data_IF_949071378424
#
_entry.id   IF_949071378424
#
_cell.length_a   1.000
_cell.length_b   1.000
_cell.length_c   1.000
_cell.angle_alpha   90.00
_cell.angle_beta   90.00
_cell.angle_gamma   90.00
#
_symmetry.space_group_name_H-M   'P 1'
#
loop_
_entity.id
_entity.type
_entity.pdbx_description
1 polymer ?
#
# COMPACT_ATOMS: atom_id res chain seq x y z
N UNK A 1 18.08 -5.67 -30.48
CA UNK A 1 17.03 -6.78 -29.75
C UNK A 1 15.93 -5.66 -29.98
N UNK A 2 14.81 -6.52 -30.94
CA UNK A 2 13.67 -6.48 -31.23
C UNK A 2 12.95 -5.95 -29.96
N UNK A 3 11.94 -4.76 -30.16
CA UNK A 3 11.29 -4.43 -29.64
C UNK A 3 9.99 -5.99 -29.04
N UNK A 4 10.01 -6.19 -27.78
CA UNK A 4 9.39 -7.47 -27.79
C UNK A 4 7.77 -7.08 -28.18
N UNK A 5 7.12 -8.13 -28.57
CA UNK A 5 5.53 -8.25 -29.29
C UNK A 5 4.76 -8.22 -27.90
N UNK A 6 4.44 -7.60 -27.37
CA UNK A 6 3.50 -7.25 -25.92
C UNK A 6 2.08 -7.10 -27.09
N UNK A 7 1.06 -8.10 -26.58
CA UNK A 7 -0.14 -8.45 -27.03
C UNK A 7 -1.17 -8.35 -25.70
N UNK A 8 -0.66 -8.71 -24.98
CA UNK A 8 -1.56 -9.24 -23.80
C UNK A 8 -0.71 -9.08 -22.30
N UNK A 9 -1.22 -7.98 -21.45
CA UNK A 9 -0.81 -7.78 -20.31
C UNK A 9 -1.64 -8.31 -19.31
N UNK A 10 -0.81 -8.51 -17.93
CA UNK A 10 -1.86 -9.38 -16.74
C UNK A 10 -1.37 -7.78 -15.84
N UNK A 11 -2.48 -7.40 -15.03
CA UNK A 11 -2.28 -6.71 -13.76
C UNK A 11 -2.73 -7.56 -12.60
N UNK A 12 -1.95 -7.20 -11.00
CA UNK A 12 -2.38 -7.91 -10.48
C UNK A 12 -1.78 -6.71 -9.18
N UNK A 13 -2.98 -6.87 -7.82
CA UNK A 13 -2.95 -6.11 -6.58
C UNK A 13 -1.97 -7.00 -5.49
N UNK A 14 -1.36 -6.74 -4.99
CA UNK A 14 -0.44 -7.61 -4.23
C UNK A 14 -0.13 -6.83 -2.65
N UNK A 15 -0.27 -7.97 -1.41
CA UNK A 15 0.46 -7.04 -0.09
C UNK A 15 -0.66 -6.67 0.76
N UNK A 16 -0.55 -5.35 1.33
CA UNK A 16 -1.92 -4.75 2.13
C UNK A 16 -2.15 -3.97 0.50
N UNK A 17 -3.74 -3.60 0.99
CA UNK A 17 -4.73 -2.77 0.05
C UNK A 17 -4.06 -1.43 0.21
N UNK A 18 -3.99 -0.49 -0.73
CA UNK A 18 -3.54 0.89 -0.27
C UNK A 18 -5.28 1.65 -0.99
N UNK A 19 -5.39 3.21 -0.66
CA UNK A 19 -6.41 4.29 -1.38
C UNK A 19 -6.10 4.25 -3.09
N UNK A 20 -5.98 4.36 -3.57
CA UNK A 20 -6.22 4.48 -5.17
C UNK A 20 -5.75 3.11 -6.09
N UNK A 21 -5.66 2.01 -5.14
CA UNK A 21 -5.42 0.81 -6.32
C UNK A 21 -6.06 0.68 -7.31
N UNK A 22 -7.33 0.24 -6.88
CA UNK A 22 -8.28 0.82 -8.35
C UNK A 22 -8.47 1.89 -9.36
N UNK A 23 -7.53 2.69 -8.36
CA UNK A 23 -7.59 4.11 -10.25
C UNK A 23 -5.90 3.53 -11.25
N UNK A 24 -5.34 2.63 -10.62
CA UNK A 24 -4.13 2.34 -10.94
C UNK A 24 -4.12 1.23 -11.65
N UNK A 25 -5.35 -0.27 -11.50
CA UNK A 25 -5.79 -0.90 -12.23
C UNK A 25 -6.81 -0.59 -12.93
N UNK A 26 -7.80 0.46 -13.24
CA UNK A 26 -8.49 1.25 -13.88
C UNK A 26 -7.31 1.87 -15.28
N UNK A 27 -6.13 2.21 -15.00
CA UNK A 27 -5.32 3.00 -16.07
C UNK A 27 -4.94 1.82 -16.77
N UNK A 28 -4.80 1.17 -15.97
CA UNK A 28 -4.02 -0.46 -16.70
C UNK A 28 -4.73 -0.71 -17.78
N UNK A 29 -6.23 -1.01 -17.89
CA UNK A 29 -7.25 -1.77 -18.24
C UNK A 29 -7.46 -0.72 -19.52
N UNK A 30 -7.65 0.45 -19.17
CA UNK A 30 -7.85 1.67 -20.21
C UNK A 30 -7.16 2.12 -20.95
N UNK A 31 -5.61 2.29 -20.86
CA UNK A 31 -4.55 2.20 -21.56
C UNK A 31 -4.19 1.16 -22.16
N UNK A 32 -4.03 0.18 -21.73
CA UNK A 32 -3.86 -1.22 -22.49
C UNK A 32 -5.10 -1.44 -23.61
N UNK A 33 -6.33 -1.14 -23.31
CA UNK A 33 -7.66 -1.22 -24.42
C UNK A 33 -6.93 -0.48 -25.60
N UNK A 34 -6.94 0.98 -25.15
CA UNK A 34 -6.51 1.80 -26.34
C UNK A 34 -5.15 1.73 -26.70
N UNK A 35 -4.30 0.61 -26.67
CA UNK A 35 -3.55 0.33 -27.29
C UNK A 35 -3.47 -0.86 -28.07
N UNK A 36 -4.24 -1.36 -28.10
CA UNK A 36 -4.69 -2.39 -28.94
C UNK A 36 -4.41 -3.72 -27.75
N UNK A 37 -3.57 -3.52 -26.58
CA UNK A 37 -3.58 -5.08 -25.77
C UNK A 37 -4.64 -5.44 -24.99
N UNK A 38 -4.70 -6.98 -24.89
CA UNK A 38 -5.95 -7.78 -24.26
C UNK A 38 -5.53 -7.69 -22.90
N UNK A 39 -6.14 -7.28 -21.50
CA UNK A 39 -5.43 -6.73 -20.41
C UNK A 39 -6.37 -7.93 -19.46
N UNK A 40 -5.28 -8.49 -18.83
CA UNK A 40 -6.15 -9.61 -17.92
C UNK A 40 -5.85 -9.48 -16.47
N UNK A 41 -6.88 -9.29 -15.62
CA UNK A 41 -7.14 -8.98 -14.23
C UNK A 41 -6.97 -9.97 -13.20
N UNK A 42 -5.37 -10.29 -12.35
CA UNK A 42 -5.23 -12.01 -11.55
C UNK A 42 -6.09 -11.29 -9.96
N UNK A 43 -6.70 -11.94 -9.73
CA UNK A 43 -7.14 -11.32 -8.74
C UNK A 43 -6.67 -12.14 -7.01
N UNK A 44 -6.35 -11.41 -5.73
CA UNK A 44 -5.34 -11.93 -4.64
C UNK A 44 -4.77 -11.87 -4.85
N UNK A 45 -3.42 -11.37 -5.94
CA UNK A 45 -1.84 -11.37 -6.51
C UNK A 45 -2.02 -12.35 -6.78
N UNK A 46 -0.36 -12.46 -5.85
CA UNK A 46 0.25 -14.04 -6.76
C UNK A 46 0.21 -15.37 -5.79
N UNK A 47 -1.13 -15.51 -5.10
CA UNK A 47 -2.09 -16.25 -4.94
C UNK A 47 -2.72 -16.37 -5.67
N UNK A 48 -3.80 -15.68 -6.52
CA UNK A 48 -4.63 -15.82 -7.74
C UNK A 48 -3.29 -16.23 -8.73
N UNK A 49 -2.67 -15.50 -9.09
CA UNK A 49 -1.76 -16.20 -10.26
C UNK A 49 -1.60 -17.94 -9.69
N UNK A 50 -0.91 -18.10 -9.04
CA UNK A 50 -0.62 -19.66 -8.36
C UNK A 50 -2.15 -21.00 -9.12
N UNK A 51 -3.27 -20.17 -8.72
CA UNK A 51 -4.27 -20.88 -8.90
C UNK A 51 -5.40 -20.16 -9.57
N UNK A 52 -4.84 -19.78 -10.74
CA UNK A 52 -5.19 -19.62 -12.09
C UNK A 52 -6.17 -18.54 -12.02
N UNK A 53 -6.97 -17.85 -10.98
CA UNK A 53 -8.31 -16.78 -10.71
C UNK A 53 -7.83 -15.52 -11.60
N UNK A 54 -7.70 -15.60 -12.89
CA UNK A 54 -7.67 -15.01 -13.97
C UNK A 54 -8.75 -14.52 -14.91
N UNK A 55 -9.34 -13.29 -14.90
CA UNK A 55 -10.59 -12.62 -15.79
C UNK A 55 -9.44 -11.57 -16.48
N UNK A 56 -10.67 -11.74 -17.90
CA UNK A 56 -10.51 -10.33 -18.55
C UNK A 56 -10.81 -8.81 -18.14
N UNK A 57 -9.87 -8.06 -18.37
CA UNK A 57 -10.39 -7.11 -17.93
C UNK A 57 -10.46 -6.07 -18.31
N UNK A 58 -11.56 -5.37 -18.62
CA UNK A 58 -12.38 -4.41 -19.80
C UNK A 58 -12.65 -3.15 -18.66
N UNK A 59 -13.05 -2.53 -19.58
CA UNK A 59 -13.19 -0.95 -19.23
C UNK A 59 -14.63 -1.20 -18.41
N UNK A 60 -15.25 -2.09 -18.98
CA UNK A 60 -16.59 -2.52 -17.66
C UNK A 60 -16.30 -2.75 -17.05
N UNK A 61 -15.39 -3.69 -16.55
CA UNK A 61 -15.29 -4.56 -15.13
C UNK A 61 -14.46 -3.19 -13.92
N UNK A 62 -13.81 -2.15 -15.14
CA UNK A 62 -12.92 -1.02 -14.23
C UNK A 62 -13.82 0.39 -13.94
N UNK A 63 -15.74 -0.29 -14.62
CA UNK A 63 -15.83 1.23 -14.24
C UNK A 63 -16.21 1.41 -12.69
N UNK A 64 -17.05 3.00 -12.88
CA UNK A 64 -16.90 3.62 -11.07
C UNK A 64 -16.47 2.46 -9.87
N UNK A 65 -15.13 2.94 -10.26
CA UNK A 65 -14.34 1.88 -9.74
C UNK A 65 -12.69 2.78 -8.68
N UNK A 66 -12.67 4.14 -9.43
CA UNK A 66 -12.06 4.69 -9.42
C UNK A 66 -11.74 5.59 -7.58
N UNK A 67 -12.81 5.81 -6.90
CA UNK A 67 -13.28 6.58 -6.49
C UNK A 67 -13.04 5.56 -4.89
N UNK A 68 -13.10 4.05 -5.17
CA UNK A 68 -13.94 3.02 -4.53
C UNK A 68 -12.15 2.95 -3.71
N UNK A 69 -11.81 2.90 -2.06
CA UNK A 69 -11.02 2.07 -1.57
C UNK A 69 -10.64 0.71 -1.80
N UNK A 70 -9.82 -0.25 -1.40
CA UNK A 70 -9.48 -1.29 -1.55
C UNK A 70 -8.73 -1.10 -3.33
N UNK A 71 -8.88 -3.26 -3.27
CA UNK A 71 -8.62 -2.92 -4.35
C UNK A 71 -9.77 -4.31 -5.33
N UNK A 72 -9.87 -4.17 -6.81
CA UNK A 72 -11.41 -4.66 -7.01
C UNK A 72 -10.81 -6.10 -7.73
N UNK A 73 -9.94 -6.37 -7.57
CA UNK A 73 -8.63 -7.19 -7.62
C UNK A 73 -8.62 -7.98 -6.41
N UNK A 74 -8.41 -7.60 -5.87
CA UNK A 74 -8.57 -8.33 -4.43
C UNK A 74 -6.77 -8.68 -3.45
N UNK A 75 -6.58 -8.95 -3.11
CA UNK A 75 -5.52 -9.38 -2.40
C UNK A 75 -5.19 -10.33 -1.44
N UNK A 76 -4.12 -10.94 -1.49
CA UNK A 76 -3.99 -11.93 -0.29
C UNK A 76 -2.27 -12.06 -0.19
N UNK A 77 -2.04 -12.64 0.98
CA UNK A 77 -0.18 -13.23 0.86
C UNK A 77 -0.72 -14.37 0.50
N UNK A 78 0.75 -14.44 -0.34
CA UNK A 78 1.28 -15.74 -0.96
C UNK A 78 2.52 -16.34 -0.81
N UNK A 79 2.16 -17.18 0.59
CA UNK A 79 4.05 -17.91 1.14
C UNK A 79 4.16 -19.40 -0.04
N UNK A 80 3.33 -19.31 -0.39
CA UNK A 80 3.86 -20.24 -1.81
C UNK A 80 4.64 -19.90 -2.54
N UNK A 81 4.82 -18.29 -3.15
CA UNK A 81 5.46 -17.58 -3.94
C UNK A 81 6.84 -17.45 -3.25
N UNK A 82 6.88 -17.83 -2.19
CA UNK A 82 8.52 -16.93 -1.56
C UNK A 82 8.79 -18.13 -2.35
N UNK A 83 8.42 -19.31 -2.65
CA UNK A 83 9.65 -20.52 -3.13
C UNK A 83 9.98 -20.43 -4.39
N UNK A 84 11.19 -21.27 -5.16
CA UNK A 84 11.54 -21.46 -6.05
C UNK A 84 10.48 -22.20 -7.12
N UNK A 85 10.28 -23.05 -6.81
CA UNK A 85 8.98 -23.70 -7.61
C UNK A 85 7.54 -22.83 -7.63
N UNK A 86 7.57 -22.01 -6.19
CA UNK A 86 6.01 -21.18 -7.02
C UNK A 86 6.15 -20.26 -8.00
N UNK A 87 7.48 -19.82 -7.84
CA UNK A 87 7.87 -18.84 -9.09
C UNK A 87 8.19 -19.44 -10.04
N UNK A 88 8.44 -20.48 -10.11
CA UNK A 88 8.21 -21.11 -11.93
C UNK A 88 7.29 -21.18 -12.11
N UNK A 89 6.87 -22.06 -11.20
CA UNK A 89 4.91 -22.54 -11.74
C UNK A 89 4.05 -20.74 -11.70
N UNK A 90 4.18 -19.84 -11.22
CA UNK A 90 4.07 -18.64 -11.49
C UNK A 90 4.15 -17.87 -13.18
N UNK A 91 5.55 -18.19 -13.28
CA UNK A 91 5.83 -18.28 -14.59
C UNK A 91 5.65 -18.49 -15.63
N UNK A 92 5.21 -20.06 -15.63
CA UNK A 92 4.78 -21.05 -16.60
C UNK A 92 3.38 -20.75 -17.14
N UNK A 93 2.51 -20.24 -15.56
CA UNK A 93 1.14 -19.81 -15.45
C UNK A 93 0.87 -18.71 -16.81
N UNK A 94 2.03 -17.57 -16.69
CA UNK A 94 2.01 -16.40 -17.37
C UNK A 94 1.88 -16.78 -18.67
N UNK A 95 2.97 -17.72 -19.24
CA UNK A 95 3.11 -17.86 -20.02
C UNK A 95 2.15 -18.90 -20.89
N UNK A 96 1.62 -20.16 -20.41
CA UNK A 96 0.34 -20.35 -20.60
C UNK A 96 -1.01 -19.75 -20.89
N UNK A 97 -1.31 -18.67 -20.05
CA UNK A 97 -1.94 -17.39 -20.51
C UNK A 97 -1.84 -16.65 -21.16
N UNK A 98 -1.11 -16.99 -22.32
CA UNK A 98 -0.06 -15.71 -23.26
C UNK A 98 -0.23 -14.11 -22.75
N UNK A 99 0.62 -14.23 -21.39
CA UNK A 99 0.56 -13.05 -20.62
C UNK A 99 1.99 -12.60 -20.89
N UNK A 100 2.07 -11.89 -21.85
CA UNK A 100 3.74 -11.27 -22.32
C UNK A 100 4.32 -10.08 -21.46
N UNK A 101 3.70 -10.04 -20.33
CA UNK A 101 4.11 -8.54 -19.40
C UNK A 101 3.00 -8.72 -17.79
N UNK A 102 3.68 -8.01 -17.02
CA UNK A 102 3.27 -8.23 -15.75
C UNK A 102 3.14 -7.05 -15.01
N UNK A 103 1.70 -6.39 -15.03
CA UNK A 103 2.21 -5.01 -13.62
C UNK A 103 1.46 -5.57 -12.46
N UNK A 104 2.63 -5.04 -11.70
CA UNK A 104 2.12 -5.26 -9.97
C UNK A 104 2.36 -4.01 -9.22
N UNK A 105 0.92 -3.94 -8.90
CA UNK A 105 0.50 -2.64 -7.66
C UNK A 105 0.79 -3.17 -6.53
N UNK A 106 2.34 -2.53 -6.10
CA UNK A 106 1.97 -3.25 -4.54
C UNK A 106 3.01 -2.64 -3.54
N UNK A 107 3.58 -3.21 -2.27
CA UNK A 107 4.46 -2.60 -1.63
C UNK A 107 5.55 -3.63 -1.96
N UNK A 108 7.08 -3.49 -1.31
CA UNK A 108 8.25 -4.38 -1.17
C UNK A 108 8.20 -5.32 -1.91
N UNK A 109 7.39 -6.15 -1.29
CA UNK A 109 7.38 -8.02 -1.39
C UNK A 109 6.58 -8.05 -2.14
N UNK A 110 5.58 -7.41 -2.89
CA UNK A 110 5.31 -7.66 -4.13
C UNK A 110 6.56 -7.40 -5.31
N UNK A 111 7.13 -6.17 -5.20
CA UNK A 111 7.96 -6.12 -5.86
C UNK A 111 9.56 -6.89 -5.63
N UNK A 112 9.88 -7.77 -4.62
CA UNK A 112 10.37 -9.00 -5.06
C UNK A 112 10.36 -10.00 -5.96
N UNK A 113 8.71 -10.42 -5.75
CA UNK A 113 7.77 -11.28 -6.50
C UNK A 113 8.20 -11.00 -8.13
N UNK A 114 7.79 -10.00 -8.23
CA UNK A 114 8.21 -9.27 -9.83
C UNK A 114 9.34 -9.49 -10.45
N UNK A 115 10.32 -8.89 -9.43
CA UNK A 115 11.95 -9.40 -9.89
C UNK A 115 11.69 -10.83 -10.12
N UNK A 116 11.34 -11.56 -9.47
CA UNK A 116 11.66 -13.01 -9.75
C UNK A 116 10.94 -13.45 -10.92
N UNK A 117 9.96 -12.95 -10.78
CA UNK A 117 9.53 -13.44 -12.69
C UNK A 117 9.93 -13.03 -13.42
N UNK A 118 10.57 -11.65 -13.32
CA UNK A 118 11.59 -10.98 -14.18
C UNK A 118 12.76 -11.63 -14.70
N UNK A 119 13.49 -12.59 -13.69
CA UNK A 119 14.27 -13.47 -13.78
C UNK A 119 13.98 -14.63 -14.65
N UNK A 120 13.21 -14.98 -14.52
CA UNK A 120 12.16 -16.37 -15.38
C UNK A 120 11.55 -15.95 -16.64
N UNK A 121 12.47 -14.75 -17.43
CA UNK A 121 11.56 -14.28 -18.36
C UNK A 121 10.15 -13.38 -18.35
N UNK A 122 9.80 -13.29 -17.58
CA UNK A 122 7.87 -12.48 -17.79
C UNK A 122 8.42 -10.90 -17.75
N UNK A 123 8.16 -10.06 -18.28
CA UNK A 123 8.40 -8.90 -18.65
C UNK A 123 7.59 -8.28 -17.26
N UNK A 124 8.12 -7.53 -16.31
CA UNK A 124 7.35 -7.14 -15.20
C UNK A 124 7.50 -5.42 -14.76
N UNK A 125 6.56 -4.62 -14.86
CA UNK A 125 7.00 -3.31 -13.96
C UNK A 125 6.41 -3.31 -12.67
N UNK A 126 6.50 -3.05 -11.69
CA UNK A 126 6.36 -2.53 -9.99
C UNK A 126 5.76 -1.16 -10.03
N UNK A 127 4.59 -1.01 -9.73
CA UNK A 127 3.60 0.17 -9.19
C UNK A 127 3.78 0.83 -7.89
N UNK A 128 3.92 1.48 -7.54
CA UNK A 128 4.18 1.68 -5.88
C UNK A 128 2.73 1.87 -5.26
N UNK A 129 2.30 0.85 -4.58
CA UNK A 129 1.23 0.91 -3.99
C UNK A 129 1.09 0.36 -2.75
N UNK A 130 1.43 1.16 -1.72
CA UNK A 130 1.43 1.30 -0.20
C UNK A 130 1.21 2.62 0.42
N UNK A 131 0.48 2.91 1.57
CA UNK A 131 0.45 3.58 2.82
C UNK A 131 1.93 3.64 3.37
N UNK A 132 2.67 2.74 3.57
CA UNK A 132 3.92 2.61 4.35
C UNK A 132 4.97 3.76 3.80
N UNK A 133 5.31 4.05 2.52
CA UNK A 133 6.10 4.97 2.18
C UNK A 133 7.64 4.54 2.23
N UNK A 134 7.80 2.97 2.41
CA UNK A 134 8.92 2.74 2.57
C UNK A 134 9.56 1.61 1.09
N UNK A 135 9.27 2.64 -0.06
CA UNK A 135 9.63 2.00 -1.04
C UNK A 135 11.07 2.82 -1.87
N UNK A 136 11.72 2.07 -1.62
CA UNK A 136 13.07 2.47 -1.97
C UNK A 136 13.09 3.03 -3.49
N UNK A 137 13.72 4.74 -3.83
CA UNK A 137 13.69 5.37 -5.55
C UNK A 137 12.59 5.99 -5.58
N UNK A 138 11.41 6.17 -4.50
CA UNK A 138 10.39 6.55 -5.17
C UNK A 138 10.01 7.68 -4.07
N UNK A 139 9.96 8.80 -4.11
CA UNK A 139 9.40 9.68 -2.84
C UNK A 139 8.31 9.84 -2.54
N UNK A 140 7.01 9.15 -3.62
CA UNK A 140 5.78 8.82 -2.83
C UNK A 140 5.38 7.72 -3.65
N UNK A 141 3.87 7.00 -2.63
CA UNK A 141 3.74 6.26 -3.08
C UNK A 141 1.97 5.92 -3.32
N UNK A 142 1.72 5.39 -3.91
CA UNK A 142 -0.14 5.51 -4.08
C UNK A 142 -0.33 5.30 -3.42
N UNK A 143 -1.63 5.95 -2.47
CA UNK A 143 -2.73 5.86 -1.50
C UNK A 143 -1.68 6.19 -0.16
N UNK A 144 0.05 6.71 0.33
CA UNK A 144 -0.16 7.47 1.18
C UNK A 144 -0.49 8.85 1.87
N UNK A 145 -0.59 9.28 0.63
CA UNK A 145 -1.42 10.95 1.24
C UNK A 145 -2.98 10.69 1.47
N UNK A 146 -3.35 9.99 0.86
CA UNK A 146 -4.74 10.06 1.12
C UNK A 146 -5.12 9.09 2.48
N UNK A 147 -3.78 7.85 2.93
CA UNK A 147 -3.86 7.52 4.32
C UNK A 147 -3.43 8.56 5.40
N UNK A 148 -2.54 9.59 5.16
CA UNK A 148 -2.14 10.57 5.95
C UNK A 148 -4.09 11.56 6.53
N UNK A 149 -4.16 12.08 4.91
CA UNK A 149 -5.72 12.09 5.19
C UNK A 149 -6.49 12.01 5.77
N UNK A 150 -7.04 10.96 5.57
CA UNK A 150 -8.18 10.05 6.32
C UNK A 150 -7.68 9.76 7.90
N UNK A 151 -6.14 9.71 8.21
CA UNK A 151 -5.95 9.86 9.73
C UNK A 151 -6.06 11.14 10.25
N UNK A 152 -5.69 12.21 9.82
CA UNK A 152 -6.08 13.73 10.17
C UNK A 152 -7.34 13.66 10.43
N UNK A 153 -7.99 13.72 9.61
CA UNK A 153 -9.21 13.82 10.07
C UNK A 153 -10.25 12.95 11.14
N UNK A 154 -10.17 11.97 11.27
CA UNK A 154 -9.81 11.28 12.31
C UNK A 154 -9.48 11.59 13.94
N UNK A 155 -7.86 12.23 13.76
CA UNK A 155 -7.70 12.67 14.84
C UNK A 155 -8.43 13.80 15.64
N UNK A 156 -8.83 14.83 14.26
CA UNK A 156 -9.25 15.94 14.38
C UNK A 156 -11.08 15.73 15.72
N UNK A 157 -11.58 14.78 14.78
CA UNK A 157 -12.66 14.59 15.10
C UNK A 157 -12.21 13.93 16.88
N UNK A 158 -11.66 13.24 17.12
CA UNK A 158 -10.90 12.98 18.55
C UNK A 158 -10.60 14.17 19.46
N UNK A 159 -10.08 15.05 18.60
CA UNK A 159 -9.28 16.35 19.57
C UNK A 159 -10.71 16.70 19.94
N UNK A 160 -11.39 17.08 18.98
CA UNK A 160 -13.30 17.82 19.54
C UNK A 160 -13.15 16.84 21.16
N UNK A 161 -13.94 15.33 21.32
CA UNK A 161 -13.49 15.08 22.21
C UNK A 161 -12.88 15.31 23.29
N UNK A 162 -11.78 14.99 23.26
CA UNK A 162 -10.45 15.73 24.27
C UNK A 162 -10.47 16.59 24.44
N UNK A 163 -10.98 18.00 24.10
CA UNK A 163 -11.17 19.00 24.43
C UNK A 163 -12.33 19.21 25.49
N UNK A 164 -13.16 18.65 25.27
CA UNK A 164 -14.50 18.57 26.26
C UNK A 164 -14.07 17.94 27.49
N UNK A 165 -13.54 17.26 27.41
CA UNK A 165 -13.42 16.15 28.28
C UNK A 165 -11.65 16.05 28.98
N UNK A 166 -11.07 16.97 28.81
CA UNK A 166 -10.04 17.24 29.37
C UNK A 166 -9.26 15.78 29.30
N UNK A 167 -9.16 15.13 28.37
CA UNK A 167 -8.64 14.05 28.29
C UNK A 167 -7.05 14.20 27.42
N UNK A 168 -6.00 13.60 27.97
CA UNK A 168 -5.03 12.86 26.94
C UNK A 168 -5.55 11.63 26.30
N UNK A 169 -5.41 11.78 24.71
CA UNK A 169 -6.26 10.90 23.76
C UNK A 169 -4.41 10.04 22.66
N UNK A 170 -4.32 8.59 23.01
CA UNK A 170 -3.29 8.39 22.52
C UNK A 170 -3.75 7.46 20.95
N UNK A 171 -3.54 7.82 19.84
CA UNK A 171 -3.91 7.84 18.75
C UNK A 171 -2.89 6.98 17.85
N UNK A 172 -2.97 5.56 17.82
CA UNK A 172 -2.33 4.33 17.32
C UNK A 172 -2.97 4.93 15.23
N UNK A 173 -2.16 4.97 14.26
CA UNK A 173 -1.77 4.63 13.41
C UNK A 173 -1.09 3.73 12.41
N UNK A 174 -1.41 3.00 11.24
CA UNK A 174 -0.60 2.35 10.64
C UNK A 174 0.98 2.72 9.90
N UNK A 175 1.27 1.88 9.97
CA UNK A 175 3.06 2.29 9.14
C UNK A 175 3.43 1.23 9.84
N UNK A 176 3.52 0.06 10.05
CA UNK A 176 4.39 -1.02 10.35
C UNK A 176 5.67 -0.98 11.41
N UNK A 177 6.44 -0.84 10.16
CA UNK A 177 8.31 -0.22 10.89
C UNK A 177 8.70 1.11 9.70
N UNK A 178 7.35 1.84 9.68
CA UNK A 178 7.78 2.89 8.82
C UNK A 178 6.70 3.75 10.13
N UNK A 179 7.40 5.69 10.44
CA UNK A 179 6.92 6.24 10.93
C UNK A 179 6.30 7.18 10.54
N UNK A 180 5.80 7.12 8.95
CA UNK A 180 5.98 8.50 8.30
C UNK A 180 4.39 8.70 8.35
N UNK A 181 3.37 7.79 8.30
CA UNK A 181 1.86 8.17 8.50
C UNK A 181 1.85 9.46 9.82
N UNK A 182 2.73 8.50 10.89
CA UNK A 182 2.62 8.80 12.50
C UNK A 182 2.80 10.46 12.48
N UNK A 183 4.32 10.59 12.07
CA UNK A 183 4.87 11.62 11.55
C UNK A 183 4.22 13.40 11.19
N UNK A 184 3.30 13.03 9.60
CA UNK A 184 2.95 13.67 8.86
C UNK A 184 1.62 14.20 9.56
N UNK A 185 0.95 13.07 10.46
CA UNK A 185 -0.31 13.14 11.01
C UNK A 185 -0.02 14.18 12.28
N UNK A 186 0.98 13.82 13.06
CA UNK A 186 1.33 14.14 14.47
C UNK A 186 1.86 15.93 13.96
N UNK A 187 2.59 16.05 13.40
CA UNK A 187 3.56 17.46 12.66
C UNK A 187 1.84 18.31 12.10
N UNK A 188 1.21 17.62 11.33
CA UNK A 188 -0.04 18.74 10.80
C UNK A 188 -1.17 18.96 11.98
N UNK A 189 -1.41 17.46 12.58
CA UNK A 189 -2.59 17.96 13.54
C UNK A 189 -2.18 18.93 15.12
N UNK A 190 -0.49 18.93 14.96
CA UNK A 190 -0.13 19.38 16.28
C UNK A 190 0.08 18.23 17.41
N UNK A 191 0.10 17.51 17.32
CA UNK A 191 0.41 16.80 18.71
C UNK A 191 1.21 16.70 19.63
N UNK A 192 1.08 16.55 20.62
CA UNK A 192 2.42 16.96 21.61
C UNK A 192 3.67 16.15 21.69
N UNK A 193 3.69 14.63 21.58
CA UNK A 193 4.43 13.45 21.22
C UNK A 193 4.30 12.86 19.78
N UNK A 194 5.10 12.95 19.26
CA UNK A 194 5.20 12.01 18.11
C UNK A 194 6.10 10.46 17.98
N UNK A 195 5.41 9.49 18.25
CA UNK A 195 6.02 8.02 18.36
C UNK A 195 6.55 7.83 17.21
N UNK A 196 7.34 7.43 16.67
CA UNK A 196 7.77 6.94 15.64
C UNK A 196 8.89 5.45 15.86
N UNK A 197 8.54 4.26 15.15
CA UNK A 197 10.05 3.28 15.15
C UNK A 197 11.36 3.50 14.98
N UNK A 198 11.54 4.41 14.05
CA UNK A 198 12.85 5.00 13.34
C UNK A 198 13.43 5.57 14.83
N UNK A 199 13.02 6.08 15.77
CA UNK A 199 13.21 6.88 17.07
C UNK A 199 13.18 6.40 18.24
N UNK A 200 12.46 4.77 18.41
CA UNK A 200 12.58 4.11 19.32
C UNK A 200 13.52 3.24 19.49
N UNK A 201 13.99 3.67 20.98
CA UNK A 201 15.37 2.63 21.20
C UNK A 201 15.58 1.74 22.17
N UNK A 202 13.89 1.43 22.44
CA UNK A 202 13.63 0.29 22.86
C UNK A 202 13.36 0.54 24.30
N UNK A 203 13.42 1.29 25.08
CA UNK A 203 13.04 1.62 26.22
C UNK A 203 11.72 2.20 26.65
N UNK A 204 10.74 1.68 26.74
CA UNK A 204 9.68 1.99 26.87
C UNK A 204 9.44 2.90 27.63
N UNK A 205 9.76 2.29 29.21
CA UNK A 205 9.66 3.14 30.35
C UNK A 205 10.04 4.70 29.90
N UNK A 206 11.22 4.70 29.51
CA UNK A 206 11.64 6.33 28.83
C UNK A 206 11.18 7.16 28.26
N UNK A 207 10.29 6.70 27.22
CA UNK A 207 9.29 6.89 26.41
C UNK A 207 8.11 7.41 27.60
N UNK A 208 7.14 6.46 28.02
CA UNK A 208 6.07 6.86 29.58
C UNK A 208 6.73 7.92 30.06
N UNK A 209 7.87 8.13 31.01
CA UNK A 209 8.57 9.00 31.29
C UNK A 209 8.39 10.39 30.86
N UNK A 210 8.73 10.58 29.86
CA UNK A 210 8.92 12.24 28.64
C UNK A 210 7.73 12.17 28.71
N UNK A 211 6.64 11.21 27.95
CA UNK A 211 5.58 11.85 28.24
C UNK A 211 4.60 12.59 29.37
N UNK A 212 4.72 11.57 30.27
CA UNK A 212 4.35 12.22 31.51
C UNK A 212 4.69 13.78 31.89
N UNK A 213 5.72 13.99 32.08
CA UNK A 213 6.81 14.97 31.98
C UNK A 213 6.46 16.25 30.92
N UNK A 214 5.91 15.57 29.37
CA UNK A 214 5.20 16.73 28.87
C UNK A 214 3.89 17.38 29.31
N UNK A 215 3.03 15.96 29.50
CA UNK A 215 1.99 16.28 29.90
C UNK A 215 1.54 16.93 30.98
N UNK A 216 2.06 16.81 32.35
CA UNK A 216 2.84 17.64 33.24
C UNK A 216 3.14 19.29 33.30
N UNK A 217 4.21 19.69 32.55
CA UNK A 217 4.41 21.14 31.69
C UNK A 217 3.59 21.28 31.39
N UNK A 218 2.64 21.25 30.11
CA UNK A 218 1.82 21.76 29.61
C UNK A 218 0.41 21.56 30.14
N UNK A 219 0.39 21.26 31.21
CA UNK A 219 -1.31 21.50 32.39
C UNK A 219 -0.44 22.48 33.38
N UNK A 220 0.31 22.50 33.93
CA UNK A 220 1.16 23.73 34.54
C UNK A 220 1.56 24.67 33.57
N UNK A 221 0.78 25.41 32.29
CA UNK A 221 0.65 26.30 31.55
C UNK A 221 -0.68 26.57 31.15
N UNK A 222 -1.41 25.53 31.58
CA UNK A 222 -2.95 25.93 31.72
C UNK A 222 -3.51 25.01 30.11
N UNK A 223 -3.02 24.23 29.75
CA UNK A 223 -3.50 23.05 28.66
C UNK A 223 -3.97 22.07 29.18
N UNK A 224 -5.54 21.75 29.17
CA UNK A 224 -6.27 20.96 29.88
C UNK A 224 -6.40 19.50 29.12
N UNK A 225 -6.43 19.76 27.56
CA UNK A 225 -6.09 18.27 26.76
C UNK A 225 -4.93 18.12 26.08
N UNK A 226 -4.60 16.68 25.41
CA UNK A 226 -3.73 16.41 25.03
C UNK A 226 -3.76 15.41 23.78
#
# INVERSE_FOLDING_TARGET
>A
MGKPNIKTIGVLTSGGDAPAMNAAVRAVARIGKERGLKVKGIRKGYNGLLNEDIIDLTPTETADTIFRGGTILFTARCEEFKTEEGQKRGAEICKAHGIDGLVVIGGDGSFQGAKKLAALGINTIAVPGTIDLDIACTEYTIGFDTAVNTAMEAIDKIRDTSTSHERCSIVEVMGRGAGYIALWCGMATGAEDILIPESFDGNLPKVEQQIIEHLLRNRAKGKTHH
#
